data_IF_367042997123
#
_entry.id   IF_367042997123
#
_cell.length_a   1.000
_cell.length_b   1.000
_cell.length_c   1.000
_cell.angle_alpha   90.00
_cell.angle_beta   90.00
_cell.angle_gamma   90.00
#
_symmetry.space_group_name_H-M   'P 1'
#
loop_
_entity.id
_entity.type
_entity.pdbx_description
1 polymer ?
#
# COMPACT_ATOMS: atom_id res chain seq x y z
N UNK A 1 -2.16 -19.36 -17.35
CA UNK A 1 -2.19 -20.34 -16.18
C UNK A 1 -3.50 -19.66 -15.62
N UNK A 2 -4.12 -20.96 -14.73
CA UNK A 2 -5.54 -21.09 -14.01
C UNK A 2 -5.07 -21.45 -12.58
N UNK A 3 -5.74 -20.30 -11.98
CA UNK A 3 -5.73 -20.23 -10.12
C UNK A 3 -6.54 -20.78 -9.75
N UNK A 4 -7.29 -22.22 -9.45
CA UNK A 4 -8.80 -22.53 -9.49
C UNK A 4 -8.92 -22.43 -7.35
N UNK A 5 -7.94 -22.27 -6.86
CA UNK A 5 -8.52 -22.18 -5.45
C UNK A 5 -6.74 -21.49 -4.97
N UNK A 6 -7.14 -20.67 -3.42
CA UNK A 6 -5.88 -19.36 -3.58
C UNK A 6 -6.60 -19.52 -1.88
N UNK A 7 -6.10 -20.07 -0.75
CA UNK A 7 -5.94 -20.45 0.38
C UNK A 7 -4.86 -19.76 1.02
N UNK A 8 -5.08 -18.63 2.43
CA UNK A 8 -4.23 -17.80 3.11
C UNK A 8 -4.17 -18.35 4.42
N UNK A 9 -3.07 -18.33 5.14
CA UNK A 9 -2.95 -19.09 6.35
C UNK A 9 -2.05 -17.80 7.49
N UNK A 10 -2.28 -17.96 8.74
CA UNK A 10 -1.26 -17.20 9.25
C UNK A 10 -0.31 -17.69 9.77
N UNK A 11 0.62 -17.46 9.54
CA UNK A 11 2.30 -17.45 10.01
C UNK A 11 2.63 -17.26 11.38
N UNK A 12 3.56 -18.09 12.43
CA UNK A 12 3.62 -17.16 13.75
C UNK A 12 4.44 -16.33 13.48
N UNK A 13 5.16 -16.03 12.28
CA UNK A 13 6.41 -14.84 12.26
C UNK A 13 5.69 -13.35 12.00
N UNK A 14 6.59 -12.57 12.67
CA UNK A 14 6.24 -10.99 12.66
C UNK A 14 6.99 -10.13 12.37
N UNK A 15 6.70 -9.04 11.52
CA UNK A 15 7.77 -7.65 11.28
C UNK A 15 7.67 -7.02 12.65
N UNK A 16 8.74 -6.71 12.87
CA UNK A 16 8.81 -5.55 13.86
C UNK A 16 9.17 -4.14 13.30
N UNK A 17 8.81 -3.03 13.45
CA UNK A 17 9.01 -1.31 12.85
C UNK A 17 10.58 -1.48 12.42
N UNK A 18 11.14 -2.26 12.17
CA UNK A 18 12.71 -2.33 12.01
C UNK A 18 12.66 -2.87 10.26
N UNK A 19 11.27 -3.50 10.09
CA UNK A 19 11.12 -3.41 8.95
C UNK A 19 11.51 -2.28 7.77
N UNK A 20 10.93 -1.11 8.32
CA UNK A 20 11.14 0.06 7.63
C UNK A 20 12.44 0.82 7.60
N UNK A 21 13.53 0.13 8.41
CA UNK A 21 14.52 0.88 8.95
C UNK A 21 15.34 -0.38 7.95
N UNK A 22 15.20 -1.63 8.06
CA UNK A 22 16.12 -2.24 7.07
C UNK A 22 16.80 -2.22 5.83
N UNK A 23 15.85 -0.88 4.97
CA UNK A 23 15.99 -0.53 3.99
C UNK A 23 16.57 0.69 3.45
N UNK A 24 16.92 1.29 4.83
CA UNK A 24 17.47 2.83 4.66
C UNK A 24 19.13 2.51 4.66
N UNK A 25 19.51 1.80 4.27
CA UNK A 25 21.14 1.43 4.21
C UNK A 25 20.84 2.02 2.48
N UNK A 26 21.53 2.93 2.15
CA UNK A 26 22.11 3.37 1.07
C UNK A 26 20.84 4.44 0.00
N UNK A 27 19.81 4.56 0.95
CA UNK A 27 18.97 5.85 0.02
C UNK A 27 19.51 7.19 -0.09
N UNK A 28 19.39 7.71 -1.89
CA UNK A 28 20.10 8.48 -2.09
C UNK A 28 18.94 9.49 -1.63
N UNK A 29 19.23 10.53 -0.53
CA UNK A 29 18.57 11.56 -0.08
C UNK A 29 18.29 12.48 -0.69
N UNK A 30 19.31 12.89 -2.35
CA UNK A 30 18.72 13.89 -3.08
C UNK A 30 17.55 13.92 -4.42
N UNK A 31 16.50 12.06 -3.52
CA UNK A 31 15.26 12.22 -4.32
C UNK A 31 13.84 12.64 -2.72
N UNK A 32 15.26 12.80 -1.87
CA UNK A 32 13.68 12.75 -0.13
C UNK A 32 13.24 14.11 -0.85
N UNK A 33 11.80 14.06 -0.12
CA UNK A 33 10.71 15.05 -0.06
C UNK A 33 10.87 15.61 0.96
N UNK A 34 10.42 17.16 0.88
CA UNK A 34 10.49 18.60 1.99
C UNK A 34 9.35 17.19 3.21
N UNK A 35 10.25 18.05 4.56
CA UNK A 35 9.74 17.17 5.84
C UNK A 35 8.11 17.02 6.06
N UNK A 36 7.72 15.86 5.79
CA UNK A 36 7.06 14.82 6.13
C UNK A 36 5.40 15.65 7.28
N UNK A 37 4.71 15.64 7.50
CA UNK A 37 4.12 15.82 8.30
C UNK A 37 2.92 14.45 8.92
N UNK A 38 2.35 13.70 7.68
CA UNK A 38 1.51 12.51 8.19
C UNK A 38 2.42 11.37 7.90
N UNK A 39 3.85 11.14 7.24
CA UNK A 39 4.50 10.12 7.26
C UNK A 39 4.87 9.51 8.43
N UNK A 40 4.95 8.16 8.30
CA UNK A 40 5.66 7.86 10.01
C UNK A 40 6.91 8.17 10.23
N UNK A 41 7.88 8.41 8.58
CA UNK A 41 9.08 9.25 8.87
C UNK A 41 8.97 10.38 8.55
N UNK A 42 10.10 11.38 8.79
CA UNK A 42 10.34 12.63 8.14
C UNK A 42 10.30 13.24 6.72
N UNK A 43 11.05 12.05 5.93
CA UNK A 43 11.12 11.96 4.27
C UNK A 43 10.38 10.83 3.94
N UNK A 44 10.05 10.86 3.01
CA UNK A 44 9.65 9.39 1.72
C UNK A 44 10.97 9.83 0.20
N UNK A 45 11.33 8.47 -0.30
CA UNK A 45 12.02 8.35 -1.37
C UNK A 45 10.22 8.29 -2.53
N UNK A 46 10.81 9.25 -3.35
CA UNK A 46 9.74 8.71 -4.44
C UNK A 46 10.75 8.39 -5.73
N UNK A 47 10.05 7.22 -6.52
CA UNK A 47 10.54 6.66 -7.71
C UNK A 47 10.03 7.67 -9.26
N UNK A 48 8.80 8.08 -8.89
CA UNK A 48 8.10 8.69 -9.79
C UNK A 48 7.23 10.42 -9.44
N UNK A 49 7.07 10.60 -10.62
CA UNK A 49 6.17 12.14 -10.50
C UNK A 49 4.97 11.57 -9.65
N UNK A 50 4.72 10.81 -10.38
CA UNK A 50 2.96 10.37 -9.68
C UNK A 50 3.10 10.27 -8.39
N UNK A 51 4.20 9.13 -7.70
CA UNK A 51 4.45 9.38 -6.22
C UNK A 51 4.76 10.61 -5.84
N UNK A 52 5.67 11.11 -5.96
CA UNK A 52 5.39 12.54 -5.84
C UNK A 52 4.81 13.41 -5.47
N UNK A 53 3.35 13.63 -6.23
CA UNK A 53 2.27 14.46 -6.22
C UNK A 53 1.40 13.55 -5.10
N UNK A 54 1.29 12.42 -5.35
CA UNK A 54 0.50 11.43 -4.89
C UNK A 54 0.93 11.59 -3.01
N UNK A 55 2.27 11.93 -2.49
CA UNK A 55 2.87 11.98 -1.12
C UNK A 55 2.27 13.54 -0.85
N UNK A 56 2.53 14.30 -1.89
CA UNK A 56 2.22 15.67 -1.20
C UNK A 56 0.59 16.08 -1.18
N UNK A 57 -0.21 14.89 -1.73
CA UNK A 57 -1.40 15.09 -1.33
C UNK A 57 -2.07 14.30 -0.52
N UNK A 58 -1.52 13.09 0.06
CA UNK A 58 -1.90 12.59 1.40
C UNK A 58 -0.84 13.22 3.14
N UNK A 59 0.32 14.22 2.84
CA UNK A 59 0.93 14.92 3.84
C UNK A 59 -0.19 16.31 3.73
N UNK A 60 -0.66 16.84 3.05
CA UNK A 60 -1.83 17.88 3.08
C UNK A 60 -3.25 17.74 3.60
N UNK A 61 -3.65 16.37 3.04
CA UNK A 61 -4.59 15.37 3.63
C UNK A 61 -5.16 15.84 5.04
N UNK A 62 -6.30 16.53 5.63
CA UNK A 62 -6.97 16.56 6.78
C UNK A 62 -7.52 14.84 7.46
N UNK A 63 -8.09 14.51 5.96
CA UNK A 63 -8.34 12.76 6.31
C UNK A 63 -7.52 11.80 6.43
N UNK A 64 -6.37 12.01 6.22
CA UNK A 64 -5.18 11.12 6.35
C UNK A 64 -4.46 11.19 8.04
N UNK A 65 -4.51 10.08 8.85
CA UNK A 65 -4.18 10.40 9.83
C UNK A 65 -2.31 10.00 9.91
N UNK A 66 -2.38 8.95 9.45
CA UNK A 66 -0.64 8.35 8.76
C UNK A 66 -0.54 7.54 7.63
N UNK A 67 0.91 7.77 6.65
CA UNK A 67 0.50 7.20 5.92
C UNK A 67 2.25 6.33 6.02
N UNK A 68 2.50 5.32 4.99
CA UNK A 68 4.23 5.27 4.97
C UNK A 68 3.91 4.23 3.62
N UNK A 69 5.02 4.70 2.96
CA UNK A 69 5.93 3.70 1.69
C UNK A 69 5.69 2.45 2.45
N UNK A 70 5.90 1.37 1.51
CA UNK A 70 6.20 0.03 2.30
C UNK A 70 7.56 -0.25 1.60
N UNK A 71 8.03 -0.73 2.37
CA UNK A 71 9.78 -1.02 1.91
C UNK A 71 9.64 -2.27 1.14
N UNK A 72 10.61 -2.47 0.17
CA UNK A 72 10.86 -3.43 -0.94
C UNK A 72 10.37 -4.93 -0.25
N UNK A 73 10.74 -5.21 1.06
CA UNK A 73 10.75 -6.23 1.54
C UNK A 73 9.67 -6.88 2.18
N UNK A 74 8.70 -5.66 2.06
CA UNK A 74 6.93 -6.20 2.27
C UNK A 74 6.57 -6.80 1.71
N UNK A 75 6.59 -8.45 1.71
CA UNK A 75 6.21 -9.03 0.19
C UNK A 75 5.22 -10.26 0.77
N UNK A 76 3.91 -10.37 -0.02
CA UNK A 76 2.85 -11.12 -0.10
C UNK A 76 3.54 -12.36 -1.55
N UNK A 77 3.33 -12.83 -0.49
CA UNK A 77 3.33 -14.32 -1.87
C UNK A 77 2.44 -14.58 -2.72
N UNK A 78 2.75 -14.70 -3.55
CA UNK A 78 1.76 -15.45 -4.90
C UNK A 78 2.30 -16.63 -5.61
N UNK A 79 1.29 -17.07 -6.56
CA UNK A 79 1.37 -18.21 -7.07
C UNK A 79 2.44 -17.81 -8.44
N UNK A 80 2.35 -16.23 -9.27
CA UNK A 80 3.03 -15.82 -10.11
C UNK A 80 4.54 -15.29 -8.97
N UNK A 81 4.69 -15.03 -8.06
CA UNK A 81 5.66 -14.48 -7.99
C UNK A 81 5.47 -13.27 -7.01
N UNK A 82 6.75 -13.11 -6.19
CA UNK A 82 6.08 -12.29 -4.60
C UNK A 82 5.10 -10.44 -5.64
N UNK A 83 4.99 -10.19 -4.39
CA UNK A 83 4.10 -9.00 -4.40
C UNK A 83 4.49 -7.96 -3.68
N UNK A 84 4.76 -6.71 -4.08
CA UNK A 84 4.63 -6.17 -2.74
C UNK A 84 3.75 -4.46 -3.04
N UNK A 85 2.82 -4.53 -1.81
CA UNK A 85 2.46 -3.17 -2.94
C UNK A 85 3.21 -1.97 -1.96
N UNK A 86 2.52 -0.67 -2.60
CA UNK A 86 3.26 0.53 -2.61
C UNK A 86 3.08 1.41 -1.17
N UNK A 87 1.40 1.41 -0.65
CA UNK A 87 1.41 2.29 0.22
C UNK A 87 0.91 1.98 1.71
N UNK A 88 1.14 1.85 2.68
CA UNK A 88 -0.51 1.69 3.89
C UNK A 88 -0.50 3.44 4.22
N UNK A 89 -1.92 2.90 4.78
CA UNK A 89 -2.46 5.08 4.76
C UNK A 89 -4.09 4.40 5.64
N UNK A 90 -3.42 5.03 6.70
CA UNK A 90 -4.65 5.11 7.82
C UNK A 90 -5.59 6.27 7.70
N UNK A 91 -7.20 6.06 7.81
CA UNK A 91 -7.97 7.51 7.25
C UNK A 91 -8.60 7.56 8.50
N UNK A 92 -9.29 8.76 8.92
CA UNK A 92 -10.51 9.00 9.91
C UNK A 92 -11.76 9.11 9.45
N UNK A 93 -12.33 8.40 10.31
CA UNK A 93 -13.97 7.86 9.56
C UNK A 93 -14.72 8.30 10.61
N UNK A 94 -15.36 9.35 10.44
CA UNK A 94 -16.76 9.54 11.29
C UNK A 94 -16.49 10.27 12.82
N UNK A 95 -15.56 10.95 13.18
CA UNK A 95 -15.12 11.21 14.60
C UNK A 95 -14.31 10.16 15.06
N UNK A 96 -14.31 9.20 14.66
CA UNK A 96 -13.32 8.02 15.21
C UNK A 96 -13.61 6.92 14.53
N UNK A 97 -12.26 6.89 13.65
CA UNK A 97 -11.89 5.20 13.69
C UNK A 97 -10.69 4.91 12.18
N UNK A 98 -9.39 4.33 12.64
CA UNK A 98 -8.81 4.00 11.64
C UNK A 98 -9.09 2.96 10.38
N UNK A 99 -9.34 3.87 9.64
CA UNK A 99 -9.38 2.67 8.08
C UNK A 99 -7.74 2.65 7.99
N UNK A 100 -7.96 1.28 7.60
CA UNK A 100 -6.35 0.62 7.11
C UNK A 100 -6.55 0.30 5.54
N UNK A 101 -5.91 1.11 4.55
CA UNK A 101 -5.81 1.02 3.54
C UNK A 101 -4.59 0.51 2.96
N UNK A 102 -4.32 -0.30 1.79
CA UNK A 102 -3.05 -0.58 1.44
C UNK A 102 -3.49 -0.41 0.01
N UNK A 103 -2.68 1.01 -0.71
CA UNK A 103 -2.89 1.45 -2.05
C UNK A 103 -1.70 1.01 -2.92
N UNK A 104 -1.87 0.55 -4.54
CA UNK A 104 -0.99 0.72 -5.49
C UNK A 104 -0.71 1.33 -6.22
N UNK A 105 -0.13 2.27 -6.74
CA UNK A 105 0.68 3.55 -7.24
C UNK A 105 0.61 2.80 -8.63
N UNK A 106 0.02 2.49 -9.80
CA UNK A 106 0.27 2.39 -11.18
C UNK A 106 1.07 3.41 -12.01
N UNK A 107 2.78 2.97 -11.91
CA UNK A 107 3.35 3.79 -13.04
C UNK A 107 3.45 3.16 -14.35
N UNK A 108 3.61 3.99 -15.64
CA UNK A 108 3.41 3.56 -16.44
C UNK A 108 3.60 2.41 -17.53
N UNK A 109 2.79 1.14 -17.83
CA UNK A 109 2.94 -0.13 -18.00
C UNK A 109 3.29 -0.05 -19.62
N UNK A 110 4.44 -1.14 -19.18
CA UNK A 110 5.28 -2.41 -20.44
C UNK A 110 3.81 -2.58 -20.59
N UNK A 111 4.65 -3.99 -21.26
CA UNK A 111 4.61 -4.54 -22.68
C UNK A 111 3.31 -5.53 -22.18
N UNK A 112 2.01 -6.29 -23.08
CA UNK A 112 0.52 -6.97 -22.99
C UNK A 112 1.14 -8.00 -22.02
N UNK A 113 1.89 -8.53 -22.16
CA UNK A 113 2.53 -10.01 -20.74
C UNK A 113 2.88 -9.47 -19.60
N UNK A 114 3.38 -8.57 -19.50
CA UNK A 114 3.48 -7.98 -18.02
C UNK A 114 2.72 -7.58 -17.66
N UNK A 115 1.53 -7.43 -18.29
CA UNK A 115 -0.05 -6.77 -17.73
C UNK A 115 -0.66 -8.02 -17.35
N UNK A 116 -0.92 -9.32 -17.70
CA UNK A 116 -1.60 -9.75 -17.14
C UNK A 116 -0.78 -10.86 -16.05
N UNK A 117 0.47 -10.61 -15.96
CA UNK A 117 1.21 -11.48 -14.93
C UNK A 117 0.89 -10.42 -13.52
N UNK A 118 0.79 -9.14 -13.56
CA UNK A 118 0.53 -7.89 -12.81
C UNK A 118 -0.64 -7.93 -12.14
N UNK A 119 -1.88 -8.07 -13.55
CA UNK A 119 -3.38 -8.28 -12.76
C UNK A 119 -3.51 -9.50 -12.19
N UNK A 120 -3.03 -10.54 -12.55
CA UNK A 120 -2.94 -11.59 -11.15
C UNK A 120 -2.13 -11.61 -9.87
N UNK A 121 -0.99 -10.86 -10.18
CA UNK A 121 -0.56 -10.79 -8.80
C UNK A 121 -1.57 -9.62 -7.40
N UNK A 122 -2.40 -8.89 -8.34
CA UNK A 122 -3.01 -8.06 -7.86
C UNK A 122 -4.37 -9.11 -7.54
N UNK A 123 -5.08 -9.59 -8.23
CA UNK A 123 -6.17 -10.05 -7.60
C UNK A 123 -5.80 -11.34 -6.31
N UNK A 124 -4.51 -11.56 -6.31
CA UNK A 124 -4.15 -12.55 -5.45
C UNK A 124 -4.01 -11.69 -4.11
N UNK A 125 -3.38 -10.78 -4.34
CA UNK A 125 -3.57 -9.09 -3.18
C UNK A 125 -4.37 -8.90 -3.01
N UNK A 126 -5.44 -8.99 -3.83
CA UNK A 126 -7.21 -8.69 -3.15
C UNK A 126 -7.75 -9.82 -2.13
N UNK A 127 -7.73 -10.97 -2.47
CA UNK A 127 -7.69 -12.38 -2.16
C UNK A 127 -7.11 -12.19 -0.61
N UNK A 128 -5.60 -12.06 -0.58
CA UNK A 128 -5.21 -11.90 0.71
C UNK A 128 -5.59 -10.85 1.48
N UNK A 129 -5.67 -9.27 1.29
CA UNK A 129 -6.18 -8.80 2.22
C UNK A 129 -7.67 -8.99 2.40
N UNK A 130 -8.70 -9.36 1.54
CA UNK A 130 -9.87 -9.61 2.04
C UNK A 130 -9.91 -11.13 3.30
N UNK A 131 -9.59 -11.43 3.03
CA UNK A 131 -9.33 -12.93 4.37
C UNK A 131 -8.69 -12.23 5.62
N UNK A 132 -7.48 -11.77 5.41
CA UNK A 132 -7.26 -10.91 6.68
C UNK A 132 -8.14 -10.13 7.35
N UNK A 133 -8.74 -9.59 6.54
CA UNK A 133 -10.04 -7.92 6.84
C UNK A 133 -11.32 -8.91 7.65
N UNK A 134 -11.43 -10.06 7.18
CA UNK A 134 -12.58 -11.18 7.35
C UNK A 134 -12.35 -11.60 9.25
N UNK A 135 -11.19 -11.84 9.39
CA UNK A 135 -10.22 -12.41 10.59
C UNK A 135 -10.11 -11.28 11.60
N UNK A 136 -9.91 -9.79 11.33
CA UNK A 136 -9.49 -9.02 11.93
C UNK A 136 -11.26 -8.49 12.52
N UNK A 137 -11.00 -8.22 13.66
CA UNK A 137 -12.90 -7.79 14.17
C UNK A 137 -12.32 -6.13 14.43
N UNK A 138 -11.65 -5.77 15.07
CA UNK A 138 -11.26 -4.14 14.65
C UNK A 138 -10.09 -3.55 13.24
N UNK A 139 -9.96 -2.61 13.21
CA UNK A 139 -9.20 -1.62 12.47
C UNK A 139 -9.29 -2.58 10.89
N UNK A 140 -10.02 -2.68 10.45
CA UNK A 140 -10.61 -3.58 9.11
C UNK A 140 -9.39 -2.73 8.19
N UNK A 141 -8.94 -3.78 7.09
CA UNK A 141 -7.70 -3.61 6.43
C UNK A 141 -8.72 -3.38 5.05
N UNK A 142 -8.41 -3.09 4.07
CA UNK A 142 -9.24 -2.91 2.79
C UNK A 142 -7.97 -2.55 1.30
N UNK A 143 -7.87 -3.34 0.53
CA UNK A 143 -6.89 -3.39 -0.67
C UNK A 143 -7.77 -2.62 -1.71
N UNK A 144 -6.67 -1.15 -2.10
CA UNK A 144 -6.71 -1.04 -3.57
C UNK A 144 -6.24 -0.78 -4.30
N UNK A 145 -6.31 -0.61 -6.08
CA UNK A 145 -5.39 -0.40 -6.63
C UNK A 145 -6.20 0.86 -7.16
N UNK A 146 -4.98 2.36 -6.93
CA UNK A 146 -5.59 3.41 -7.77
C UNK A 146 -4.38 3.85 -8.40
N UNK A 147 -4.84 5.10 -9.21
CA UNK A 147 -4.28 5.73 -10.27
C UNK A 147 -3.36 6.98 -9.47
N UNK A 148 -4.31 7.89 -8.32
CA UNK A 148 -4.02 8.80 -7.83
C UNK A 148 -4.75 9.03 -6.92
N UNK A 149 -4.50 9.77 -5.98
CA UNK A 149 -5.41 10.50 -4.82
C UNK A 149 -6.50 10.57 -4.21
N UNK A 150 -6.79 11.49 -6.05
CA UNK A 150 -8.54 11.42 -6.26
C UNK A 150 -9.19 10.53 -6.30
N UNK A 151 -8.57 9.37 -6.77
CA UNK A 151 -9.63 8.12 -6.58
C UNK A 151 -9.34 7.23 -5.44
N UNK A 152 -8.43 7.77 -4.76
CA UNK A 152 -8.42 7.08 -3.28
C UNK A 152 -9.52 7.90 -2.37
N UNK A 153 -9.66 8.74 -2.60
CA UNK A 153 -11.07 9.70 -1.84
C UNK A 153 -12.47 9.33 -2.22
N UNK A 154 -12.10 8.72 -3.48
CA UNK A 154 -13.59 8.63 -3.81
C UNK A 154 -14.07 6.65 -3.53
N UNK A 155 -13.15 6.41 -3.40
CA UNK A 155 -13.34 4.77 -2.50
C UNK A 155 -13.54 4.67 -0.73
N UNK A 156 -12.82 5.56 -0.10
CA UNK A 156 -13.01 5.95 0.90
C UNK A 156 -14.07 6.69 1.44
N UNK A 157 -14.71 7.77 0.40
CA UNK A 157 -15.87 7.96 0.63
C UNK A 157 -17.06 7.44 0.17
N UNK A 158 -16.95 6.52 -0.30
CA UNK A 158 -18.06 5.11 -0.19
C UNK A 158 -17.96 4.58 0.31
N UNK A 159 -17.20 4.54 1.28
CA UNK A 159 -16.68 3.04 3.01
C UNK A 159 -17.65 3.94 4.42
N UNK A 160 -17.74 5.26 4.46
CA UNK A 160 -18.67 5.88 4.99
C UNK A 160 -20.00 5.79 4.76
#
# INVERSE_FOLDING_TARGET
>A
MIIERLDYDEVADRYDVDIFTANQTGQDFSRASAKLKNHVYNYVVTDSDVEKRFVADLDTSTEVVVYAKLPRGFLIPTPVGDYNPDWAISFKDGGVKHIYFVAETKGSMSTMKLREIEKTKIECARKFFEEISQKISQDKVKYEVVTDYAKLMDIVGRAA
#
